data_IF_135405326326
#
_entry.id   IF_135405326326
#
_cell.length_a   1.000
_cell.length_b   1.000
_cell.length_c   1.000
_cell.angle_alpha   90.00
_cell.angle_beta   90.00
_cell.angle_gamma   90.00
#
_symmetry.space_group_name_H-M   'P 1'
#
loop_
_entity.id
_entity.type
_entity.pdbx_description
1 polymer ?
#
# COMPACT_ATOMS: atom_id res chain seq x y z
N UNK A 1 12.14 32.77 0.41
CA UNK A 1 11.58 32.28 -0.13
C UNK A 1 10.57 31.05 1.39
N UNK A 2 9.91 31.01 2.05
CA UNK A 2 9.18 30.15 3.17
C UNK A 2 8.60 29.07 2.34
N UNK A 3 9.55 27.70 2.10
CA UNK A 3 8.88 27.03 1.51
C UNK A 3 7.50 26.14 2.53
N UNK A 4 6.39 26.42 2.24
CA UNK A 4 4.78 26.40 2.54
C UNK A 4 5.49 24.96 3.50
N UNK A 5 5.11 24.99 4.80
CA UNK A 5 5.45 24.02 5.36
C UNK A 5 4.07 23.04 5.10
N UNK A 6 3.62 22.70 4.24
CA UNK A 6 2.78 21.98 4.10
C UNK A 6 2.67 20.46 5.29
N UNK A 7 1.54 20.40 6.04
CA UNK A 7 1.54 19.60 6.82
C UNK A 7 1.48 17.94 6.02
N UNK A 8 2.60 17.18 6.33
CA UNK A 8 2.75 16.00 5.47
C UNK A 8 2.14 14.97 6.25
N UNK A 9 1.07 14.50 5.50
CA UNK A 9 0.28 13.52 6.09
C UNK A 9 1.15 12.30 6.10
N UNK A 10 0.66 11.47 7.04
CA UNK A 10 1.31 10.46 7.52
C UNK A 10 0.33 9.66 8.36
N UNK A 11 0.74 7.93 8.26
CA UNK A 11 0.48 7.32 8.94
C UNK A 11 0.02 7.43 10.55
N UNK A 12 -1.03 6.79 11.34
CA UNK A 12 -0.58 7.05 12.65
C UNK A 12 -1.47 8.71 13.22
N UNK A 13 -1.28 9.42 11.86
CA UNK A 13 -1.65 10.83 11.93
C UNK A 13 -3.53 11.24 12.08
N UNK A 14 -3.75 12.05 12.35
CA UNK A 14 -5.64 12.54 11.80
C UNK A 14 -5.22 12.73 10.24
N UNK A 15 -6.54 12.43 9.84
CA UNK A 15 -6.43 12.81 8.42
C UNK A 15 -7.17 14.06 8.48
N UNK A 16 -6.47 15.18 7.39
CA UNK A 16 -6.68 16.52 7.06
C UNK A 16 -8.70 16.28 6.69
N UNK A 17 -9.33 17.18 7.46
CA UNK A 17 -10.75 17.23 7.47
C UNK A 17 -11.25 18.26 6.54
N UNK A 18 -12.49 17.34 5.52
CA UNK A 18 -12.74 18.33 4.73
C UNK A 18 -14.83 18.07 4.42
N UNK A 19 -15.16 19.29 4.19
CA UNK A 19 -16.40 19.26 3.36
C UNK A 19 -16.43 19.55 2.23
N UNK A 20 -17.37 19.04 1.26
CA UNK A 20 -17.31 19.26 -0.20
C UNK A 20 -18.75 18.83 -0.13
N UNK A 21 -19.07 18.86 -1.35
CA UNK A 21 -20.31 18.13 -2.66
C UNK A 21 -20.03 17.23 -3.48
N UNK A 22 -20.16 16.03 -3.58
CA UNK A 22 -20.50 14.95 -4.08
C UNK A 22 -21.87 14.86 -5.06
N UNK A 23 -21.20 13.88 -5.75
CA UNK A 23 -22.30 13.49 -6.56
C UNK A 23 -22.90 11.61 -5.96
N UNK A 24 -24.51 11.74 -5.90
CA UNK A 24 -24.38 10.50 -5.01
C UNK A 24 -26.21 10.48 -5.70
N UNK A 25 -26.41 9.00 -6.34
CA UNK A 25 -27.55 8.23 -6.86
C UNK A 25 -27.92 9.54 -7.87
N UNK A 26 -26.58 10.23 -8.39
CA UNK A 26 -26.93 11.11 -9.51
C UNK A 26 -27.59 12.73 -9.06
N UNK A 27 -27.80 12.93 -7.44
CA UNK A 27 -27.88 14.27 -6.74
C UNK A 27 -26.45 14.67 -6.47
N UNK A 28 -26.51 16.41 -6.37
CA UNK A 28 -25.71 16.93 -5.14
C UNK A 28 -25.89 16.36 -3.91
N UNK A 29 -25.36 16.30 -2.92
CA UNK A 29 -24.83 16.29 -1.70
C UNK A 29 -23.88 16.62 -0.58
N UNK A 30 -23.84 17.53 0.09
CA UNK A 30 -22.99 17.93 0.84
C UNK A 30 -22.57 16.72 1.35
N UNK A 31 -20.57 16.12 1.30
CA UNK A 31 -20.04 15.28 2.26
C UNK A 31 -19.14 16.25 3.47
N UNK A 32 -18.75 15.18 4.59
CA UNK A 32 -17.71 15.49 5.68
C UNK A 32 -16.75 14.21 5.98
N UNK A 33 -15.63 14.61 6.74
CA UNK A 33 -14.94 13.26 6.95
C UNK A 33 -15.60 13.22 8.04
N UNK A 34 -16.14 14.18 8.96
CA UNK A 34 -16.58 14.11 10.39
C UNK A 34 -17.93 13.82 10.54
N UNK A 35 -18.89 13.67 9.68
CA UNK A 35 -20.03 12.79 9.39
C UNK A 35 -20.01 11.21 9.06
N UNK A 36 -19.13 10.82 8.35
CA UNK A 36 -18.31 9.35 8.11
C UNK A 36 -18.27 8.97 9.90
N UNK A 37 -17.14 9.54 10.37
CA UNK A 37 -16.12 8.67 11.43
C UNK A 37 -17.37 9.07 13.01
N UNK A 38 -18.02 10.12 12.70
CA UNK A 38 -19.26 10.51 13.60
C UNK A 38 -20.07 9.15 13.74
N UNK A 39 -20.36 8.31 12.35
CA UNK A 39 -21.13 7.53 12.38
C UNK A 39 -20.68 5.57 12.52
N UNK A 40 -19.53 6.02 13.24
CA UNK A 40 -18.16 5.06 13.56
C UNK A 40 -17.90 4.18 12.47
N UNK A 41 -18.12 5.08 10.89
CA UNK A 41 -17.26 4.56 9.90
C UNK A 41 -16.13 4.04 9.69
N UNK A 42 -15.35 3.53 8.65
CA UNK A 42 -13.96 3.61 8.35
C UNK A 42 -14.15 4.30 7.14
N UNK A 43 -13.43 5.44 6.75
CA UNK A 43 -13.53 6.14 5.46
C UNK A 43 -12.12 5.35 4.22
N UNK A 44 -12.81 4.68 3.12
CA UNK A 44 -11.65 4.69 1.90
C UNK A 44 -12.07 6.21 1.14
N UNK A 45 -11.19 6.68 1.42
CA UNK A 45 -10.74 8.16 0.58
C UNK A 45 -9.79 8.08 -0.92
N UNK A 46 -10.63 8.07 -2.27
CA UNK A 46 -9.81 7.59 -3.30
C UNK A 46 -9.61 8.71 -4.28
N UNK A 47 -8.39 9.40 -4.56
CA UNK A 47 -8.39 9.90 -5.34
C UNK A 47 -8.29 9.43 -6.65
N UNK A 48 -8.61 10.30 -7.82
CA UNK A 48 -8.43 10.14 -8.96
C UNK A 48 -7.79 10.67 -9.86
N UNK A 49 -7.17 11.04 -11.17
CA UNK A 49 -6.32 12.20 -11.94
C UNK A 49 -7.77 13.16 -12.32
N UNK A 50 -8.90 12.11 -13.10
CA UNK A 50 -9.31 13.01 -14.40
C UNK A 50 -10.72 12.34 -14.55
N UNK A 51 -11.96 12.66 -14.68
CA UNK A 51 -13.05 12.33 -15.12
C UNK A 51 -12.88 12.49 -17.07
N UNK A 52 -13.53 11.31 -17.63
CA UNK A 52 -13.10 11.62 -19.18
C UNK A 52 -12.13 10.47 -19.22
N UNK A 53 -11.41 9.93 -18.76
CA UNK A 53 -10.19 9.17 -18.96
C UNK A 53 -10.10 7.54 -18.96
N UNK A 54 -9.66 7.26 -19.34
CA UNK A 54 -9.30 5.40 -19.45
C UNK A 54 -9.26 4.87 -17.99
N UNK A 55 -8.27 5.20 -17.57
CA UNK A 55 -8.05 3.58 -16.43
C UNK A 55 -9.26 4.39 -14.88
N UNK A 56 -9.20 5.25 -14.79
CA UNK A 56 -10.48 5.85 -13.57
C UNK A 56 -12.26 5.82 -13.76
N UNK A 57 -12.71 5.60 -14.95
CA UNK A 57 -13.64 4.60 -14.88
C UNK A 57 -13.68 2.81 -14.65
N UNK A 58 -12.76 2.52 -14.47
CA UNK A 58 -12.66 1.31 -14.47
C UNK A 58 -12.41 1.00 -12.58
N UNK A 59 -11.19 1.64 -12.20
CA UNK A 59 -11.86 1.31 -11.06
C UNK A 59 -13.16 1.81 -9.97
N UNK A 60 -13.56 3.41 -10.89
CA UNK A 60 -14.75 3.35 -9.83
C UNK A 60 -15.62 2.39 -10.04
N UNK A 61 -15.74 1.89 -11.18
CA UNK A 61 -16.70 1.32 -11.47
C UNK A 61 -16.78 -0.10 -10.62
N UNK A 62 -15.55 -0.75 -10.51
CA UNK A 62 -15.02 -2.07 -9.49
C UNK A 62 -15.06 -1.73 -8.53
N UNK A 63 -15.10 -0.60 -7.85
CA UNK A 63 -15.39 -0.35 -6.02
C UNK A 63 -16.80 -0.20 -6.23
N UNK A 64 -17.49 0.46 -7.56
CA UNK A 64 -19.13 0.56 -6.67
C UNK A 64 -19.92 -1.16 -7.05
N UNK A 65 -19.10 -1.94 -7.99
CA UNK A 65 -19.78 -3.18 -7.99
C UNK A 65 -19.48 -4.01 -6.78
N UNK A 66 -18.60 -3.51 -6.15
CA UNK A 66 -18.27 -4.11 -4.32
C UNK A 66 -18.76 -3.35 -3.68
N UNK A 67 -19.25 -2.05 -3.48
CA UNK A 67 -19.64 -1.32 -2.91
C UNK A 67 -20.48 -1.91 -1.32
N UNK A 68 -20.95 -2.79 -1.65
CA UNK A 68 -21.91 -3.25 -0.45
C UNK A 68 -20.87 -4.47 0.43
N UNK A 69 -19.56 -4.73 -0.16
CA UNK A 69 -18.68 -5.62 0.39
C UNK A 69 -17.89 -4.38 1.71
N UNK A 70 -17.59 -2.62 1.51
CA UNK A 70 -17.41 -2.16 1.90
C UNK A 70 -18.20 -1.52 3.29
N UNK A 71 -19.64 -1.39 3.03
CA UNK A 71 -20.36 -0.78 4.08
C UNK A 71 -20.96 -2.17 4.66
N UNK A 72 -21.13 -2.69 4.24
CA UNK A 72 -21.98 -3.99 5.22
C UNK A 72 -21.24 -4.71 5.77
N UNK A 73 -19.77 -5.37 5.18
CA UNK A 73 -19.10 -6.41 5.57
C UNK A 73 -18.26 -5.45 6.80
N UNK A 74 -17.73 -4.07 6.52
CA UNK A 74 -16.82 -3.74 6.89
C UNK A 74 -17.01 -2.53 7.18
N UNK A 75 -18.14 -1.91 7.70
CA UNK A 75 -19.15 -0.55 8.19
C UNK A 75 -17.97 0.89 7.65
N UNK A 76 -17.67 0.54 5.86
CA UNK A 76 -16.62 1.37 5.32
C UNK A 76 -16.73 1.87 4.52
N UNK A 77 -17.29 3.24 4.31
CA UNK A 77 -17.61 4.30 3.13
C UNK A 77 -16.35 4.42 2.14
N UNK A 78 -16.78 4.14 1.08
CA UNK A 78 -15.73 4.29 -0.11
C UNK A 78 -16.44 6.07 -0.60
N UNK A 79 -15.22 6.75 -0.77
CA UNK A 79 -15.58 8.35 -1.38
C UNK A 79 -14.39 7.92 -2.32
N UNK A 80 -14.89 8.57 -3.77
CA UNK A 80 -13.91 8.97 -5.09
C UNK A 80 -13.76 10.49 -5.08
N UNK A 81 -12.48 11.27 -5.03
CA UNK A 81 -12.18 12.70 -5.20
C UNK A 81 -11.41 12.96 -6.48
N UNK A 82 -11.78 13.88 -6.91
CA UNK A 82 -10.86 14.64 -8.10
C UNK A 82 -11.03 16.08 -8.20
N UNK A 83 -9.96 16.41 -8.84
CA UNK A 83 -10.24 18.34 -9.33
C UNK A 83 -11.28 18.62 -9.82
N UNK A 84 -12.21 17.68 -10.86
CA UNK A 84 -13.50 18.42 -11.26
C UNK A 84 -14.37 18.74 -10.91
N UNK A 85 -15.16 19.06 -11.46
CA UNK A 85 -16.12 20.32 -10.80
C UNK A 85 -17.24 19.45 -10.58
N UNK A 86 -18.75 19.34 -9.50
CA UNK A 86 -19.45 18.32 -9.40
C UNK A 86 -20.64 18.13 -10.26
N UNK A 87 -20.55 19.48 -11.54
CA UNK A 87 -21.24 19.35 -12.29
C UNK A 87 -20.98 18.18 -13.74
N UNK A 88 -18.93 18.55 -13.94
CA UNK A 88 -18.69 17.40 -14.56
C UNK A 88 -19.00 16.19 -14.24
N UNK A 89 -18.32 15.88 -12.83
CA UNK A 89 -18.90 14.45 -12.12
C UNK A 89 -20.06 13.58 -12.29
N UNK A 90 -21.23 15.05 -12.28
CA UNK A 90 -22.68 14.33 -12.48
C UNK A 90 -23.17 14.08 -13.97
N UNK A 91 -22.37 14.70 -14.77
CA UNK A 91 -22.77 14.32 -16.22
C UNK A 91 -21.91 12.94 -16.59
N UNK A 92 -20.77 13.06 -16.28
CA UNK A 92 -19.71 11.91 -16.23
C UNK A 92 -20.71 10.54 -15.66
N UNK A 93 -21.52 10.98 -14.70
CA UNK A 93 -21.87 9.91 -13.94
C UNK A 93 -23.11 9.53 -14.37
N UNK A 94 -23.90 10.31 -15.48
CA UNK A 94 -24.97 10.03 -15.93
C UNK A 94 -24.79 9.56 -17.42
N UNK A 95 -23.54 9.71 -18.30
CA UNK A 95 -23.13 9.25 -19.77
C UNK A 95 -23.01 7.76 -19.14
N UNK A 96 -23.19 7.09 -20.15
CA UNK A 96 -23.23 5.61 -20.67
C UNK A 96 -21.90 5.33 -20.86
N UNK A 97 -21.49 3.96 -20.62
CA UNK A 97 -20.35 3.30 -20.83
C UNK A 97 -19.65 3.45 -22.15
N UNK A 98 -20.46 3.16 -23.11
CA UNK A 98 -20.38 3.26 -24.47
C UNK A 98 -19.79 4.60 -25.12
N UNK A 99 -20.29 5.36 -24.22
CA UNK A 99 -19.70 7.20 -24.55
C UNK A 99 -18.50 7.48 -23.76
N UNK A 100 -17.93 6.40 -22.89
CA UNK A 100 -16.78 6.92 -21.87
C UNK A 100 -17.43 7.35 -20.71
N UNK A 101 -18.62 7.63 -20.24
CA UNK A 101 -19.23 7.42 -19.03
C UNK A 101 -18.83 6.73 -17.99
N UNK A 102 -19.73 6.75 -16.96
CA UNK A 102 -19.71 5.77 -15.80
C UNK A 102 -20.92 5.17 -15.91
N UNK A 103 -21.82 4.85 -16.25
CA UNK A 103 -23.30 4.35 -16.48
C UNK A 103 -23.88 4.26 -15.30
N UNK A 104 -23.81 5.13 -14.46
CA UNK A 104 -24.67 5.55 -13.04
C UNK A 104 -24.20 4.54 -11.57
N UNK A 105 -22.94 4.67 -11.60
CA UNK A 105 -22.22 4.42 -10.18
C UNK A 105 -23.00 4.97 -9.24
N UNK A 106 -22.55 3.88 -7.97
CA UNK A 106 -23.13 3.99 -6.40
C UNK A 106 -22.26 4.86 -5.69
N UNK A 107 -21.46 4.38 -5.79
CA UNK A 107 -19.85 5.53 -4.98
C UNK A 107 -20.59 6.81 -4.66
N UNK A 108 -20.15 7.40 -3.54
CA UNK A 108 -19.73 9.54 -3.71
C UNK A 108 -18.70 9.57 -4.77
N UNK A 109 -19.11 10.75 -5.63
CA UNK A 109 -17.93 11.37 -6.89
C UNK A 109 -17.86 12.46 -6.31
N UNK A 110 -17.00 13.49 -5.27
CA UNK A 110 -16.52 14.21 -4.79
C UNK A 110 -15.77 15.13 -5.26
N UNK A 111 -16.44 16.63 -5.08
CA UNK A 111 -15.56 17.57 -6.19
C UNK A 111 -14.50 18.09 -5.69
N UNK A 112 -13.42 18.15 -5.81
CA UNK A 112 -12.40 19.25 -5.04
C UNK A 112 -11.52 20.07 -6.34
N UNK A 113 -12.90 20.59 -6.97
CA UNK A 113 -12.08 21.94 -7.97
C UNK A 113 -11.31 23.08 -6.87
N UNK A 114 -11.62 23.31 -5.64
CA UNK A 114 -10.81 24.27 -5.58
C UNK A 114 -9.31 23.66 -5.44
N UNK A 115 -9.19 22.89 -5.54
CA UNK A 115 -7.31 22.01 -4.56
C UNK A 115 -7.22 21.71 -3.46
N UNK A 116 -7.91 22.23 -2.55
CA UNK A 116 -7.76 22.62 -1.13
C UNK A 116 -7.69 21.21 -0.44
N UNK A 117 -8.65 19.86 -1.08
CA UNK A 117 -8.26 18.99 -0.42
C UNK A 117 -7.48 17.67 -0.77
N UNK A 118 -7.31 18.02 -1.71
CA UNK A 118 -5.96 17.25 -2.68
C UNK A 118 -4.70 18.01 -2.35
N UNK A 119 -4.66 18.87 -1.79
CA UNK A 119 -3.32 19.68 -1.32
C UNK A 119 -3.31 19.45 0.14
N UNK A 120 -4.48 19.34 0.74
CA UNK A 120 -4.19 18.90 2.07
C UNK A 120 -3.64 17.40 2.43
N UNK A 121 -4.53 16.67 1.31
CA UNK A 121 -3.83 15.43 1.36
C UNK A 121 -2.32 14.92 0.94
N UNK A 122 -1.69 15.89 0.66
CA UNK A 122 -0.20 16.10 -0.28
C UNK A 122 -0.30 15.41 -1.54
N UNK A 123 -1.59 15.35 -2.18
CA UNK A 123 -1.62 14.49 -3.27
C UNK A 123 -2.16 15.27 -4.85
N UNK A 124 -2.09 16.89 -4.81
CA UNK A 124 -2.02 17.55 -5.62
C UNK A 124 -0.78 17.26 -6.77
N UNK A 125 -1.13 17.65 -7.83
CA UNK A 125 0.19 17.90 -9.08
C UNK A 125 0.03 19.25 -9.09
N UNK A 126 0.51 20.27 -8.64
CA UNK A 126 0.14 21.99 -8.66
C UNK A 126 0.30 22.66 -10.18
N UNK A 127 1.34 21.63 -11.00
CA UNK A 127 1.85 21.85 -12.18
C UNK A 127 0.42 21.30 -13.43
N UNK A 128 0.27 20.19 -12.97
CA UNK A 128 -1.39 19.83 -13.75
C UNK A 128 -2.41 20.54 -13.29
N UNK A 129 -2.49 20.41 -12.24
CA UNK A 129 -4.03 20.92 -11.64
C UNK A 129 -5.25 19.77 -11.37
N UNK A 130 -4.11 18.38 -11.31
CA UNK A 130 -4.79 17.03 -10.91
C UNK A 130 -4.59 16.33 -9.62
N UNK A 131 -5.02 15.49 -9.25
CA UNK A 131 -4.51 14.90 -7.80
C UNK A 131 -4.40 13.13 -8.48
N UNK A 132 -2.63 13.00 -7.74
CA UNK A 132 -2.44 11.19 -7.43
C UNK A 132 -3.38 10.81 -7.86
N UNK A 133 -2.82 9.19 -8.17
CA UNK A 133 -3.69 8.16 -7.87
C UNK A 133 -3.65 7.57 -6.50
N UNK A 134 -4.07 8.41 -5.46
CA UNK A 134 -3.46 7.84 -3.79
C UNK A 134 -5.41 7.11 -3.41
N UNK A 135 -4.98 6.93 -2.62
CA UNK A 135 -5.60 6.14 -1.39
C UNK A 135 -5.55 6.08 -0.11
N UNK A 136 -6.40 6.62 0.63
CA UNK A 136 -6.39 6.85 2.09
C UNK A 136 -7.12 5.89 2.87
N UNK A 137 -7.03 5.12 3.79
CA UNK A 137 -8.11 4.62 4.84
C UNK A 137 -7.74 5.11 6.26
N UNK A 138 -8.87 5.44 6.34
CA UNK A 138 -9.29 6.66 7.35
C UNK A 138 -9.78 5.85 8.60
N UNK A 139 -9.40 5.36 9.72
CA UNK A 139 -9.99 4.45 10.95
C UNK A 139 -11.86 5.92 11.71
N UNK A 140 -12.24 4.91 12.71
CA UNK A 140 -13.56 5.50 12.88
C UNK A 140 -13.31 6.72 13.70
N UNK A 141 -11.79 6.72 14.09
CA UNK A 141 -11.24 7.90 15.19
C UNK A 141 -10.55 8.96 14.07
N UNK A 142 -10.67 9.02 12.90
CA UNK A 142 -10.56 10.15 12.14
C UNK A 142 -8.65 10.15 11.81
N UNK A 143 -8.20 8.74 12.01
CA UNK A 143 -6.60 8.65 11.85
C UNK A 143 -6.18 8.07 10.48
N UNK A 144 -5.37 8.19 9.87
CA UNK A 144 -4.38 7.49 8.61
C UNK A 144 -3.98 6.48 8.74
N UNK A 145 -4.41 5.37 8.15
CA UNK A 145 -4.34 3.79 8.85
C UNK A 145 -2.96 3.23 7.61
N UNK A 146 -3.52 3.51 6.26
CA UNK A 146 -2.48 3.12 5.32
C UNK A 146 -3.03 4.36 4.19
N UNK A 147 -1.71 4.76 3.17
CA UNK A 147 -1.69 5.10 2.27
C UNK A 147 -1.26 4.46 0.74
N UNK A 148 -2.00 4.98 0.02
CA UNK A 148 -1.50 3.83 -1.40
C UNK A 148 -1.36 5.04 -2.27
N UNK A 149 -0.16 5.59 -2.93
CA UNK A 149 0.06 6.22 -4.14
C UNK A 149 0.79 5.30 -5.40
N UNK A 150 0.01 5.10 -6.47
CA UNK A 150 0.08 4.77 -7.22
C UNK A 150 0.43 5.89 -8.65
N UNK A 151 1.06 5.24 -9.63
CA UNK A 151 1.47 6.19 -10.90
C UNK A 151 0.29 5.85 -11.62
N UNK A 152 -0.51 7.47 -12.20
CA UNK A 152 -1.43 7.24 -13.05
C UNK A 152 -2.38 6.73 -13.85
N UNK A 153 -1.25 5.71 -14.88
CA UNK A 153 -1.70 4.86 -15.48
C UNK A 153 -1.70 3.54 -14.91
N UNK A 154 -1.55 3.27 -13.52
CA UNK A 154 -1.47 1.56 -13.26
C UNK A 154 -2.84 2.02 -12.17
N UNK A 155 -3.76 1.00 -12.75
CA UNK A 155 -4.99 0.40 -12.09
C UNK A 155 -4.83 0.08 -10.58
N UNK A 156 -5.15 0.68 -9.46
CA UNK A 156 -5.30 -0.28 -7.90
C UNK A 156 -6.22 -1.29 -7.51
N UNK A 157 -6.22 -2.16 -6.77
CA UNK A 157 -6.93 -3.54 -6.74
C UNK A 157 -7.65 -3.29 -5.33
N UNK A 158 -9.23 -3.49 -6.02
CA UNK A 158 -10.23 -3.26 -4.95
C UNK A 158 -9.87 -4.58 -3.69
N UNK A 159 -9.47 -5.84 -4.19
CA UNK A 159 -9.27 -6.40 -3.27
C UNK A 159 -7.83 -6.54 -2.17
N UNK A 160 -6.75 -5.96 -2.71
CA UNK A 160 -6.00 -5.52 -1.40
C UNK A 160 -6.52 -4.03 -0.87
N UNK A 161 -7.21 -3.09 -1.03
CA UNK A 161 -8.11 -2.54 -0.22
C UNK A 161 -9.11 -2.87 0.69
N UNK A 162 -9.76 -4.21 0.27
CA UNK A 162 -10.84 -4.79 1.50
C UNK A 162 -9.70 -5.60 2.63
N UNK A 163 -8.27 -6.26 1.82
CA UNK A 163 -7.43 -6.89 2.48
C UNK A 163 -6.70 -6.12 3.56
N UNK A 164 -6.77 -4.95 3.23
CA UNK A 164 -5.86 -3.76 3.87
C UNK A 164 -6.72 -3.30 5.13
N UNK A 165 -8.13 -3.09 4.66
CA UNK A 165 -9.34 -2.74 5.87
C UNK A 165 -9.45 -4.42 7.00
N UNK A 166 -9.45 -5.30 6.37
CA UNK A 166 -9.58 -6.49 6.93
C UNK A 166 -8.57 -6.66 8.41
N UNK A 167 -7.30 -6.59 7.82
CA UNK A 167 -5.79 -6.63 8.49
C UNK A 167 -5.97 -5.44 9.67
N UNK A 168 -6.14 -4.19 9.17
CA UNK A 168 -6.54 -3.11 10.14
C UNK A 168 -7.62 -3.23 11.26
N UNK A 169 -8.70 -3.55 10.91
CA UNK A 169 -10.07 -3.74 11.97
C UNK A 169 -9.03 -5.00 12.65
N UNK A 170 -8.24 -6.06 12.17
CA UNK A 170 -8.51 -7.54 12.97
C UNK A 170 -7.22 -6.90 14.26
N UNK A 171 -6.72 -5.87 13.57
CA UNK A 171 -5.17 -5.62 14.50
C UNK A 171 -6.07 -4.96 15.71
N UNK A 172 -7.23 -4.11 15.38
CA UNK A 172 -7.45 -3.34 16.54
C UNK A 172 -8.85 -3.92 16.94
N UNK A 173 -9.55 -5.04 16.75
CA UNK A 173 -9.62 -5.47 17.46
C UNK A 173 -9.13 -6.80 18.05
N UNK A 174 -8.61 -7.35 17.73
CA UNK A 174 -7.27 -8.65 18.79
C UNK A 174 -6.10 -7.93 19.09
N UNK A 175 -5.57 -6.74 18.79
CA UNK A 175 -4.13 -6.31 19.45
C UNK A 175 -3.05 -7.17 18.90
N UNK A 176 -3.04 -7.90 17.57
CA UNK A 176 -2.28 -8.73 17.00
C UNK A 176 -1.97 -8.57 15.73
N UNK A 177 -0.45 -8.64 15.51
CA UNK A 177 0.33 -8.11 13.81
C UNK A 177 -0.52 -8.98 12.95
N UNK A 178 -0.56 -8.51 11.79
CA UNK A 178 -0.74 -9.62 10.62
C UNK A 178 0.44 -9.52 9.91
N UNK A 179 1.28 -10.95 10.13
CA UNK A 179 2.05 -11.52 8.73
C UNK A 179 2.02 -10.71 7.87
N UNK A 180 3.35 -10.79 6.57
CA UNK A 180 3.09 -10.79 5.12
C UNK A 180 1.85 -11.70 4.60
N UNK A 181 1.40 -11.12 3.28
CA UNK A 181 0.39 -11.67 2.62
C UNK A 181 -1.11 -12.33 3.43
N UNK A 182 -1.00 -12.18 4.63
CA UNK A 182 -2.39 -12.31 5.64
C UNK A 182 -3.65 -11.79 4.99
N UNK A 183 -4.80 -12.54 5.16
CA UNK A 183 -6.30 -12.77 4.94
C UNK A 183 -6.82 -13.03 5.93
N UNK A 184 -8.23 -12.60 5.73
CA UNK A 184 -9.38 -12.06 7.06
C UNK A 184 -9.53 -14.50 7.25
N UNK A 185 -9.15 -14.83 8.38
CA UNK A 185 -8.96 -16.04 8.53
C UNK A 185 -8.07 -16.53 8.38
N UNK A 186 -6.79 -15.79 9.12
CA UNK A 186 -5.63 -16.76 9.04
C UNK A 186 -4.93 -15.89 10.31
N UNK A 187 -4.14 -16.61 10.91
CA UNK A 187 -3.69 -16.61 12.40
C UNK A 187 -2.67 -14.69 12.62
N UNK A 188 -3.38 -14.23 13.36
CA UNK A 188 -2.18 -13.43 13.77
C UNK A 188 -0.98 -13.44 14.52
N UNK A 189 -0.16 -12.64 14.80
CA UNK A 189 1.08 -12.86 15.45
C UNK A 189 0.64 -11.72 16.71
N UNK A 190 1.20 -12.83 17.82
CA UNK A 190 1.28 -12.14 19.15
C UNK A 190 2.71 -11.74 18.84
N UNK A 191 2.82 -10.12 19.62
CA UNK A 191 3.64 -9.64 19.69
C UNK A 191 5.06 -10.03 21.00
N UNK A 192 5.79 -10.78 20.86
CA UNK A 192 6.77 -11.40 21.70
C UNK A 192 7.57 -10.29 22.35
N UNK A 193 7.94 -10.31 23.72
CA UNK A 193 8.32 -9.05 24.47
C UNK A 193 10.04 -8.84 23.49
N UNK A 194 9.67 -7.30 23.45
CA UNK A 194 10.81 -6.74 22.65
C UNK A 194 12.12 -7.28 23.02
N UNK A 195 12.69 -7.69 21.64
CA UNK A 195 13.99 -8.12 21.89
C UNK A 195 15.18 -6.82 21.93
N UNK A 196 15.81 -7.19 23.12
CA UNK A 196 16.87 -5.44 23.44
C UNK A 196 17.74 -5.41 22.35
N UNK A 197 18.01 -4.42 21.66
CA UNK A 197 18.83 -3.88 21.21
C UNK A 197 20.49 -4.14 22.00
N UNK A 198 21.10 -5.10 21.59
CA UNK A 198 21.89 -5.49 21.81
C UNK A 198 22.89 -3.67 21.23
N UNK A 199 23.82 -3.32 22.14
CA UNK A 199 24.85 -2.25 22.12
C UNK A 199 25.03 -1.73 20.51
N UNK A 200 25.65 -0.39 20.38
CA UNK A 200 26.18 0.03 19.08
C UNK A 200 27.51 -0.80 18.56
N UNK A 201 26.96 -1.19 16.84
CA UNK A 201 28.02 -2.33 16.01
C UNK A 201 29.54 -1.46 16.94
N UNK A 202 30.28 -2.50 17.22
CA UNK A 202 31.59 -2.13 17.67
C UNK A 202 32.37 -2.39 16.01
N UNK A 203 32.73 -1.44 15.32
CA UNK A 203 33.60 -1.69 13.99
C UNK A 203 34.48 -1.71 14.02
N UNK A 204 35.40 -2.03 15.36
CA UNK A 204 36.74 -2.66 15.41
C UNK A 204 37.10 -3.74 14.38
N UNK A 205 36.23 -4.55 13.91
CA UNK A 205 36.16 -5.41 12.82
C UNK A 205 36.21 -5.03 11.96
N UNK A 206 36.66 -5.34 10.86
CA UNK A 206 35.82 -4.79 9.19
C UNK A 206 34.92 -5.45 9.02
N UNK A 207 33.82 -4.77 8.28
CA UNK A 207 32.76 -5.34 7.88
C UNK A 207 32.43 -6.64 7.38
N UNK A 208 33.74 -7.06 6.61
CA UNK A 208 33.81 -8.31 6.05
C UNK A 208 33.86 -9.52 7.04
N UNK A 209 34.39 -9.14 7.92
CA UNK A 209 34.31 -10.06 9.43
C UNK A 209 33.33 -10.21 9.48
N UNK A 210 32.53 -9.30 9.96
CA UNK A 210 31.01 -9.24 10.51
C UNK A 210 29.90 -10.39 9.38
N UNK A 211 30.46 -10.26 8.04
CA UNK A 211 29.55 -10.94 7.33
C UNK A 211 29.83 -12.04 7.01
N UNK A 212 31.30 -12.70 6.77
CA UNK A 212 32.33 -13.91 6.99
C UNK A 212 31.17 -14.76 7.28
N UNK A 213 31.05 -15.04 8.35
CA UNK A 213 30.14 -16.18 9.43
C UNK A 213 28.58 -16.68 8.97
N UNK A 214 28.11 -15.26 7.88
CA UNK A 214 26.60 -15.27 7.65
C UNK A 214 26.68 -15.53 6.40
N UNK A 215 27.78 -15.30 5.50
CA UNK A 215 27.90 -16.11 4.06
C UNK A 215 27.94 -17.05 3.72
N UNK A 216 29.25 -17.53 4.83
CA UNK A 216 29.02 -19.07 4.77
C UNK A 216 27.82 -20.10 5.59
N UNK A 217 27.13 -20.07 6.11
CA UNK A 217 26.30 -20.41 6.75
C UNK A 217 24.88 -20.27 5.54
N UNK A 218 24.60 -19.52 4.43
CA UNK A 218 24.01 -19.40 3.59
C UNK A 218 24.74 -20.18 2.64
N UNK A 219 25.96 -20.38 2.37
CA UNK A 219 26.98 -21.22 1.19
C UNK A 219 26.52 -22.81 1.67
N UNK A 220 26.81 -23.05 3.06
CA UNK A 220 27.15 -24.62 3.67
C UNK A 220 25.87 -25.54 3.32
N UNK A 221 24.66 -24.96 2.93
CA UNK A 221 23.47 -25.71 3.22
C UNK A 221 22.94 -26.21 4.63
N UNK A 222 23.56 -25.75 5.82
CA UNK A 222 23.14 -26.46 6.68
C UNK A 222 22.19 -24.70 7.21
N UNK A 223 20.94 -24.99 6.77
CA UNK A 223 19.62 -24.43 7.17
C UNK A 223 19.15 -25.35 8.27
N UNK A 224 19.46 -25.16 9.43
CA UNK A 224 19.03 -26.25 10.47
C UNK A 224 17.73 -25.63 10.41
N UNK A 225 16.47 -26.67 10.08
CA UNK A 225 15.06 -26.13 10.24
C UNK A 225 14.91 -27.02 11.77
N UNK A 226 14.45 -26.38 12.51
CA UNK A 226 13.99 -26.90 13.93
C UNK A 226 12.52 -26.57 13.53
N UNK A 227 12.25 -28.28 12.89
CA UNK A 227 11.32 -28.98 13.38
C UNK A 227 11.20 -29.57 14.29
N UNK A 228 9.79 -28.85 15.23
CA UNK A 228 9.87 -29.51 16.51
C UNK A 228 9.27 -30.80 16.40
N UNK A 229 9.89 -31.76 17.03
CA UNK A 229 9.88 -33.24 16.98
C UNK A 229 7.96 -33.40 17.27
N UNK A 230 7.17 -33.86 16.57
CA UNK A 230 6.04 -33.97 17.14
C UNK A 230 6.12 -35.38 16.20
N UNK A 231 6.24 -36.55 16.82
CA UNK A 231 5.93 -37.43 16.48
C UNK A 231 4.71 -38.37 15.92
N UNK A 232 4.58 -38.64 14.60
CA UNK A 232 3.34 -39.38 14.26
C UNK A 232 3.74 -40.51 13.26
N UNK A 233 4.13 -41.63 13.17
CA UNK A 233 3.90 -42.85 12.80
C UNK A 233 3.28 -43.05 11.03
N UNK A 234 3.71 -43.18 10.06
CA UNK A 234 3.39 -44.13 9.27
C UNK A 234 2.36 -43.63 8.01
N UNK A 235 2.07 -43.92 6.91
CA UNK A 235 2.48 -44.66 5.56
C UNK A 235 0.98 -44.07 5.04
N UNK A 236 1.24 -44.10 3.77
CA UNK A 236 0.45 -43.47 2.76
C UNK A 236 1.07 -43.35 1.14
N UNK A 237 1.53 -44.06 0.11
CA UNK A 237 1.48 -43.91 -1.15
C UNK A 237 1.17 -42.20 -1.89
N UNK A 238 2.21 -41.57 -2.39
CA UNK A 238 1.12 -41.05 -3.23
C UNK A 238 2.61 -40.71 -4.48
N UNK A 239 1.81 -40.83 -5.93
CA UNK A 239 2.76 -40.68 -6.90
C UNK A 239 3.03 -38.99 -7.48
N UNK A 240 4.63 -39.50 -8.06
CA UNK A 240 5.53 -38.58 -8.89
C UNK A 240 4.48 -37.47 -9.95
N UNK A 241 4.72 -36.09 -10.22
CA UNK A 241 4.35 -35.36 -10.86
C UNK A 241 5.60 -34.27 -11.21
N UNK A 242 6.41 -34.56 -12.38
CA UNK A 242 7.02 -33.69 -13.27
C UNK A 242 8.31 -32.90 -12.47
N UNK A 243 9.13 -32.75 -12.03
CA UNK A 243 9.84 -31.90 -12.22
C UNK A 243 9.90 -31.00 -13.27
N UNK A 244 10.29 -29.48 -13.64
CA UNK A 244 10.45 -29.11 -14.82
C UNK A 244 11.66 -28.42 -14.24
N UNK A 245 13.07 -28.06 -15.47
CA UNK A 245 14.08 -27.90 -14.88
C UNK A 245 14.10 -26.36 -14.92
N UNK A 246 14.70 -26.07 -13.94
CA UNK A 246 14.91 -24.41 -13.84
C UNK A 246 15.49 -23.74 -15.29
N UNK A 247 14.97 -23.45 -15.71
CA UNK A 247 15.16 -21.87 -17.10
C UNK A 247 16.88 -20.99 -16.89
N UNK A 248 17.70 -21.19 -18.00
CA UNK A 248 19.10 -20.86 -17.84
C UNK A 248 18.82 -19.19 -17.74
N UNK A 249 18.91 -19.12 -16.44
CA UNK A 249 19.70 -17.50 -16.20
C UNK A 249 20.63 -17.91 -15.13
N UNK A 250 21.85 -17.66 -15.90
CA UNK A 250 23.55 -17.31 -15.69
C UNK A 250 23.71 -17.95 -13.83
N UNK A 251 24.63 -19.37 -14.60
CA UNK A 251 25.52 -19.30 -13.63
C UNK A 251 26.53 -18.36 -14.02
N UNK A 252 27.38 -17.43 -13.08
CA UNK A 252 28.39 -17.19 -13.34
C UNK A 252 29.25 -17.93 -13.37
N UNK A 253 30.07 -17.93 -14.63
CA UNK A 253 31.85 -18.87 -14.65
C UNK A 253 32.88 -18.06 -13.75
N UNK A 254 33.82 -19.17 -13.02
CA UNK A 254 34.74 -18.97 -12.02
C UNK A 254 35.42 -16.96 -12.76
N UNK A 255 35.13 -17.15 -13.80
CA UNK A 255 35.78 -15.66 -13.87
C UNK A 255 35.09 -14.59 -14.29
N UNK A 256 33.97 -14.46 -14.18
CA UNK A 256 32.99 -13.42 -13.65
C UNK A 256 33.06 -12.91 -12.40
N UNK A 257 33.45 -14.17 -11.37
CA UNK A 257 33.39 -14.12 -9.81
C UNK A 257 34.92 -13.34 -9.67
N UNK A 258 35.86 -13.72 -10.18
CA UNK A 258 37.14 -12.65 -9.55
C UNK A 258 36.67 -11.41 -10.28
N UNK A 259 35.73 -10.76 -11.05
CA UNK A 259 35.62 -9.86 -11.93
C UNK A 259 34.67 -8.58 -10.58
N UNK A 260 33.90 -9.42 -9.99
CA UNK A 260 33.10 -8.73 -9.47
C UNK A 260 33.48 -8.04 -8.14
N UNK A 261 34.22 -10.01 -7.45
CA UNK A 261 35.29 -9.87 -6.10
C UNK A 261 36.30 -8.30 -6.31
N UNK A 262 37.27 -8.18 -7.49
CA UNK A 262 37.73 -6.94 -7.98
C UNK A 262 37.07 -5.47 -8.25
N UNK A 263 35.79 -5.55 -8.39
CA UNK A 263 34.90 -4.87 -8.88
C UNK A 263 34.15 -3.96 -7.48
N UNK A 264 33.98 -4.86 -6.15
CA UNK A 264 33.64 -4.58 -4.79
C UNK A 264 35.02 -3.91 -4.27
N UNK A 265 36.15 -4.32 -4.01
CA UNK A 265 37.52 -3.62 -3.65
C UNK A 265 37.50 -2.41 -4.29
N UNK A 266 37.64 -2.45 -5.60
CA UNK A 266 37.89 -0.86 -6.09
C UNK A 266 36.57 -0.02 -6.02
N UNK A 267 35.40 -0.61 -5.17
CA UNK A 267 34.42 0.41 -4.81
C UNK A 267 34.95 1.08 -3.78
N UNK A 268 35.60 0.21 -3.02
CA UNK A 268 35.91 0.31 -1.37
C UNK A 268 36.97 1.03 -1.06
N UNK A 269 37.96 1.13 -2.73
CA UNK A 269 39.44 2.09 -2.25
C UNK A 269 38.92 3.40 -2.77
N UNK A 270 38.06 3.91 -3.41
CA UNK A 270 37.69 5.04 -4.04
C UNK A 270 36.61 5.86 -3.00
N UNK A 271 36.11 5.28 -1.96
CA UNK A 271 35.45 5.98 -0.93
C UNK A 271 36.22 6.56 0.29
N UNK A 272 37.79 6.92 -0.08
CA UNK A 272 38.37 7.65 0.88
C UNK A 272 37.57 9.09 0.79
N UNK A 273 36.47 9.92 1.04
CA UNK A 273 36.32 10.97 1.01
C UNK A 273 36.54 11.69 2.41
N UNK A 274 37.37 12.72 2.36
CA UNK A 274 37.87 12.82 3.89
C UNK A 274 37.39 13.51 5.07
N UNK A 275 37.51 13.00 6.08
CA UNK A 275 36.82 13.95 7.23
C UNK A 275 37.79 15.50 7.00
N UNK A 276 37.22 16.81 6.39
CA UNK A 276 37.34 17.98 6.63
C UNK A 276 37.32 18.62 8.21
N UNK A 277 38.23 19.22 8.46
CA UNK A 277 38.11 19.84 9.79
C UNK A 277 37.59 21.21 9.74
#
# INVERSE_FOLDING_TARGET
ALASIMPRVSVGKPAPDFTATAVMDGKLKEISLSAYTGANHWVALVFFPKAWSFVCPTEIRAYSERLEEFLYSRSCAVVFASTDTELCLRAWNHTNEMEGGLGGVHVPLMSDSNHKISRDYGVLLEDEGVAERALFIIDPKGNIRNITISDADVGRSVDETLRIIDALAFKDEFGEGCPVNWKKGDAGLKMAEQTRVDGPIEMKKSWSEWARPKLQRAWSGQSQRSIGSGTLKTMGHFKSLSETPPSPLYSPTSSAFGIMEKNMEAAMANHSIGLAT
#
